data_IF_769309934876
#
_entry.id   IF_769309934876
#
_cell.length_a   1.000
_cell.length_b   1.000
_cell.length_c   1.000
_cell.angle_alpha   90.00
_cell.angle_beta   90.00
_cell.angle_gamma   90.00
#
_symmetry.space_group_name_H-M   'P 1'
#
loop_
_entity.id
_entity.type
_entity.pdbx_description
1 polymer ?
#
# COMPACT_ATOMS: atom_id res chain seq x y z
N UNK A 1 -4.04 -15.84 -6.76
CA UNK A 1 -4.57 -16.18 -5.24
C UNK A 1 -5.99 -17.01 -5.59
N UNK A 2 -6.32 -18.47 -5.17
CA UNK A 2 -7.96 -19.03 -5.68
C UNK A 2 -8.81 -18.19 -4.43
N UNK A 3 -8.17 -17.75 -3.34
CA UNK A 3 -9.27 -17.13 -2.07
C UNK A 3 -8.82 -16.31 -1.54
N UNK A 4 -9.10 -15.47 -0.13
CA UNK A 4 -8.88 -14.08 0.03
C UNK A 4 -7.43 -14.75 1.27
N UNK A 5 -7.17 -15.45 1.91
CA UNK A 5 -6.52 -15.59 2.72
C UNK A 5 -4.83 -15.22 1.68
N UNK A 6 -4.42 -15.73 0.62
CA UNK A 6 -3.01 -15.83 0.34
C UNK A 6 -2.71 -14.38 0.12
N UNK A 7 -3.62 -13.45 -0.79
CA UNK A 7 -3.99 -12.14 -1.53
C UNK A 7 -3.77 -10.93 0.10
N UNK A 8 -4.51 -11.70 1.36
CA UNK A 8 -4.58 -10.64 2.45
C UNK A 8 -2.42 -11.19 2.88
N UNK A 9 -2.36 -12.05 2.91
CA UNK A 9 -0.74 -11.98 3.54
C UNK A 9 0.08 -11.44 2.73
N UNK A 10 0.18 -11.90 1.84
CA UNK A 10 1.21 -11.19 0.75
C UNK A 10 0.78 -9.86 0.73
N UNK A 11 -0.22 -8.84 0.63
CA UNK A 11 -0.44 -7.48 0.88
C UNK A 11 0.30 -7.25 2.28
N UNK A 12 0.16 -7.51 3.23
CA UNK A 12 0.55 -7.35 4.65
C UNK A 12 2.10 -7.67 4.82
N UNK A 13 2.26 -9.03 4.07
CA UNK A 13 4.05 -8.64 4.24
C UNK A 13 4.79 -8.07 3.71
N UNK A 14 4.34 -7.17 2.58
CA UNK A 14 4.71 -6.33 1.52
C UNK A 14 4.53 -5.17 2.17
N UNK A 15 3.48 -4.87 3.11
CA UNK A 15 3.22 -3.39 3.93
C UNK A 15 4.41 -3.40 5.42
N UNK A 16 4.12 -4.49 5.84
CA UNK A 16 5.17 -4.55 6.86
C UNK A 16 6.70 -4.48 6.72
N UNK A 17 7.14 -4.80 5.43
CA UNK A 17 8.49 -4.41 5.24
C UNK A 17 8.71 -3.19 4.23
N UNK A 18 8.16 -2.82 3.92
CA UNK A 18 8.17 -0.91 3.42
C UNK A 18 7.64 -0.49 4.68
N UNK A 19 7.27 -0.83 6.07
CA UNK A 19 6.99 -0.06 6.57
C UNK A 19 7.83 -0.01 7.59
N UNK A 20 8.16 -0.98 7.91
CA UNK A 20 9.31 -1.27 8.37
C UNK A 20 11.08 -0.57 8.20
N UNK A 21 11.10 -0.35 6.55
CA UNK A 21 12.05 0.23 5.85
C UNK A 21 12.25 2.08 6.25
N UNK A 22 10.48 2.25 6.43
CA UNK A 22 10.30 3.83 6.37
C UNK A 22 10.25 4.30 8.18
N UNK A 23 10.68 3.01 9.43
CA UNK A 23 10.97 3.78 10.37
C UNK A 23 12.00 4.70 10.70
N UNK A 24 11.57 6.40 10.69
CA UNK A 24 12.05 7.45 11.22
C UNK A 24 13.60 7.30 12.40
N UNK A 25 13.34 6.32 13.06
CA UNK A 25 14.70 6.07 13.97
C UNK A 25 15.22 4.26 13.23
N UNK A 26 14.77 4.13 12.18
CA UNK A 26 15.94 2.81 11.77
C UNK A 26 16.47 3.06 9.85
N UNK A 27 16.13 2.89 8.70
CA UNK A 27 16.48 3.16 7.63
C UNK A 27 16.08 4.45 7.55
N UNK A 28 14.90 5.41 7.71
CA UNK A 28 14.17 6.16 7.62
C UNK A 28 14.14 6.22 5.74
N UNK A 29 13.95 5.80 5.05
CA UNK A 29 13.57 5.28 3.84
C UNK A 29 12.08 5.31 3.40
N UNK A 30 10.86 5.89 3.35
CA UNK A 30 9.80 5.82 3.30
C UNK A 30 9.91 5.27 2.10
N UNK A 31 8.49 4.69 1.33
CA UNK A 31 8.30 3.71 -0.35
C UNK A 31 6.95 3.43 -0.51
N UNK A 32 6.91 3.46 -1.70
CA UNK A 32 5.22 3.55 -2.45
C UNK A 32 4.88 1.89 -2.24
N UNK A 33 3.58 1.64 -1.94
CA UNK A 33 2.90 0.39 -2.10
C UNK A 33 2.02 0.53 -3.38
N UNK A 34 1.96 -0.10 -4.78
CA UNK A 34 0.89 0.01 -5.73
C UNK A 34 -0.11 -1.76 -4.99
N UNK A 35 -1.54 -1.54 -5.21
CA UNK A 35 -2.52 -2.62 -4.93
C UNK A 35 -2.66 -2.72 -6.61
N UNK A 36 -3.12 -3.42 -7.24
CA UNK A 36 -3.92 -3.60 -8.53
C UNK A 36 -5.32 -4.50 -8.29
N UNK A 37 -5.76 -4.08 -8.70
CA UNK A 37 -7.26 -4.54 -8.18
C UNK A 37 -8.50 -4.46 -9.48
N UNK A 38 -9.00 -5.32 -9.93
CA UNK A 38 -10.14 -5.72 -10.80
C UNK A 38 -11.41 -6.10 -10.48
N UNK A 39 -12.33 -5.63 -10.77
CA UNK A 39 -13.85 -5.64 -10.47
C UNK A 39 -14.20 -6.86 -10.48
N UNK A 40 -14.02 -7.70 -11.65
CA UNK A 40 -14.29 -8.74 -11.59
C UNK A 40 -13.65 -10.20 -11.40
N UNK A 41 -12.46 -9.64 -10.05
CA UNK A 41 -11.71 -10.89 -9.56
C UNK A 41 -11.53 -10.49 -8.44
N UNK A 42 -11.58 -8.93 -7.73
CA UNK A 42 -11.59 -8.90 -6.18
C UNK A 42 -12.80 -8.65 -5.23
N UNK A 43 -13.88 -8.06 -6.66
CA UNK A 43 -15.34 -8.06 -6.77
C UNK A 43 -15.78 -9.16 -6.40
N UNK A 44 -15.76 -10.07 -6.24
CA UNK A 44 -16.00 -11.49 -5.92
C UNK A 44 -16.07 -11.48 -4.37
N UNK A 45 -17.21 -11.73 -3.68
CA UNK A 45 -17.36 -12.30 -2.25
C UNK A 45 -16.33 -12.86 -1.60
N UNK A 46 -15.97 -14.12 -2.33
CA UNK A 46 -15.01 -15.05 -1.45
C UNK A 46 -13.34 -14.52 -1.64
N UNK A 47 -13.37 -13.04 -2.22
CA UNK A 47 -12.40 -12.50 -2.17
C UNK A 47 -11.46 -11.00 -1.69
N UNK A 48 -13.03 -10.46 -1.82
CA UNK A 48 -13.39 -8.85 -1.14
C UNK A 48 -12.89 -9.10 0.14
N UNK A 49 -13.14 -9.88 0.89
CA UNK A 49 -12.46 -9.78 2.56
C UNK A 49 -10.96 -9.79 3.17
N UNK A 50 -10.35 -10.27 1.65
CA UNK A 50 -8.96 -9.63 1.52
C UNK A 50 -8.40 -8.21 1.32
N UNK A 51 -8.97 -7.64 0.99
CA UNK A 51 -9.20 -6.30 1.00
C UNK A 51 -9.30 -5.19 2.05
N UNK A 52 -10.96 -5.84 2.93
CA UNK A 52 -11.39 -5.26 4.05
C UNK A 52 -10.24 -5.61 5.33
N UNK A 53 -9.97 -6.79 5.45
CA UNK A 53 -8.83 -6.65 6.42
C UNK A 53 -7.54 -6.18 5.82
N UNK A 54 -6.83 -5.75 4.87
CA UNK A 54 -5.87 -4.92 4.54
C UNK A 54 -6.27 -3.68 4.97
N UNK A 55 -7.15 -3.16 4.37
CA UNK A 55 -7.16 -1.72 5.00
C UNK A 55 -7.45 -1.65 6.43
N UNK A 56 -8.19 -2.75 7.37
CA UNK A 56 -8.34 -2.16 8.23
C UNK A 56 -6.42 -2.63 8.87
N UNK A 57 -5.81 -3.29 8.64
CA UNK A 57 -4.53 -3.41 8.91
C UNK A 57 -3.80 -2.41 8.95
N UNK A 58 -3.99 -1.61 7.73
CA UNK A 58 -2.95 -0.23 7.42
C UNK A 58 -3.22 0.90 8.33
N UNK A 59 -4.80 0.67 8.56
CA UNK A 59 -5.82 1.73 9.50
C UNK A 59 -4.95 1.85 10.91
N UNK A 60 -4.65 0.74 11.27
CA UNK A 60 -3.94 0.46 12.60
C UNK A 60 -2.49 0.68 12.60
N UNK A 61 -2.10 1.59 11.38
CA UNK A 61 -0.25 2.06 11.60
C UNK A 61 -0.67 3.27 11.27
N UNK A 62 0.67 4.11 12.28
CA UNK A 62 0.64 5.73 12.10
C UNK A 62 1.51 5.93 10.84
N UNK A 63 1.21 7.23 10.30
CA UNK A 63 2.31 8.05 9.44
C UNK A 63 1.93 7.08 7.92
N UNK A 64 0.61 6.49 7.99
CA UNK A 64 0.28 5.93 6.17
C UNK A 64 -0.33 6.86 5.58
N UNK A 65 0.32 6.99 4.43
CA UNK A 65 -0.73 7.88 3.17
C UNK A 65 -1.18 7.11 2.35
N UNK A 66 -2.14 7.07 2.21
CA UNK A 66 -3.45 6.44 1.23
C UNK A 66 -3.54 7.55 0.06
N UNK A 67 -2.85 7.28 -1.38
CA UNK A 67 -2.72 8.71 -2.06
C UNK A 67 -3.76 8.06 -3.12
N UNK A 68 -4.14 8.85 -4.23
CA UNK A 68 -4.28 8.57 -5.59
C UNK A 68 -3.03 9.40 -6.07
N UNK A 69 -2.47 8.80 -7.43
CA UNK A 69 -1.60 8.58 -8.17
C UNK A 69 -1.34 9.69 -8.12
N UNK A 70 -2.11 10.58 -8.73
CA UNK A 70 -2.34 12.01 -9.00
C UNK A 70 -1.35 13.13 -8.00
N UNK A 71 -1.57 12.32 -6.69
CA UNK A 71 -1.50 13.29 -5.49
C UNK A 71 0.25 13.29 -5.43
N UNK A 72 0.83 11.92 -5.75
CA UNK A 72 2.22 11.29 -5.26
C UNK A 72 2.66 11.91 -6.63
N UNK A 73 1.96 12.15 -7.97
CA UNK A 73 2.84 12.52 -8.86
C UNK A 73 2.79 14.44 -8.48
N UNK A 74 2.50 15.00 -7.66
CA UNK A 74 2.35 16.67 -7.13
C UNK A 74 3.14 16.83 -6.18
N UNK A 75 3.33 15.34 -5.50
CA UNK A 75 4.10 15.61 -4.66
C UNK A 75 5.12 15.47 -4.71
N UNK A 76 5.83 14.56 -5.88
CA UNK A 76 7.12 14.38 -6.37
C UNK A 76 7.53 15.75 -7.18
N UNK A 77 6.73 16.15 -7.99
CA UNK A 77 7.27 17.72 -8.75
C UNK A 77 7.54 18.91 -7.96
N UNK A 78 6.73 18.50 -6.49
CA UNK A 78 7.51 19.95 -5.41
C UNK A 78 8.66 19.64 -4.53
N UNK A 79 8.75 18.37 -4.25
CA UNK A 79 10.05 17.72 -3.38
C UNK A 79 10.98 17.19 -4.18
N UNK A 80 10.57 16.50 -5.32
CA UNK A 80 11.74 16.22 -6.37
C UNK A 80 11.95 16.81 -7.47
N UNK A 81 11.94 18.62 -7.45
CA UNK A 81 12.31 19.10 -8.76
C UNK A 81 13.06 18.54 -10.06
N UNK A 82 12.40 18.95 -11.17
CA UNK A 82 13.62 18.20 -12.18
C UNK A 82 14.49 19.66 -12.35
N UNK A 83 16.10 19.06 -12.10
CA UNK A 83 17.21 19.50 -12.58
C UNK A 83 17.47 19.48 -13.78
N UNK A 84 18.02 20.96 -14.19
CA UNK A 84 18.28 21.69 -15.50
C UNK A 84 19.69 20.21 -16.07
#
# INVERSE_FOLDING_TARGET
YSHADPFFQYMKDSFDALYAEGDPNGLDRPKMMSIGMHCRLLGRPGRITALQRFLDHIQSHEKVWVARRLDIARHWKVTHPVTA
#
